data_IF_207379147862
#
_entry.id   IF_207379147862
#
_cell.length_a   1.000
_cell.length_b   1.000
_cell.length_c   1.000
_cell.angle_alpha   90.00
_cell.angle_beta   90.00
_cell.angle_gamma   90.00
#
_symmetry.space_group_name_H-M   'P 1'
#
loop_
_entity.id
_entity.type
_entity.pdbx_description
1 polymer ?
#
# COMPACT_ATOMS: atom_id res chain seq x y z
N UNK A 1 3.04 23.34 7.67
CA UNK A 1 4.66 23.27 7.18
C UNK A 1 4.66 21.72 6.66
N UNK A 2 4.97 21.34 6.07
CA UNK A 2 6.05 20.20 5.55
C UNK A 2 7.55 20.35 6.31
N UNK A 3 7.92 19.97 6.68
CA UNK A 3 9.28 20.11 7.65
C UNK A 3 10.39 19.87 6.52
N UNK A 4 11.42 20.76 5.90
CA UNK A 4 11.66 20.02 4.47
C UNK A 4 12.73 18.90 5.12
N UNK A 5 12.34 17.46 4.36
CA UNK A 5 13.09 16.45 4.79
C UNK A 5 14.80 16.80 4.38
N UNK A 6 15.49 16.59 5.25
CA UNK A 6 16.61 16.72 4.55
C UNK A 6 17.60 15.31 4.64
N UNK A 7 17.17 13.89 5.32
CA UNK A 7 17.66 12.72 5.70
C UNK A 7 16.30 11.71 5.27
N UNK A 8 15.60 11.17 3.95
CA UNK A 8 14.86 10.97 3.55
C UNK A 8 14.95 9.41 4.68
N UNK A 9 14.74 8.74 5.06
CA UNK A 9 14.01 7.61 5.43
C UNK A 9 13.01 6.56 4.37
N UNK A 10 13.61 5.12 4.09
CA UNK A 10 13.11 4.26 3.27
C UNK A 10 13.07 2.99 4.08
N UNK A 11 11.75 2.75 4.46
CA UNK A 11 11.64 1.96 5.97
C UNK A 11 10.87 0.81 4.93
N UNK A 12 11.95 -0.34 4.94
CA UNK A 12 11.10 -2.10 4.56
C UNK A 12 10.80 -2.59 5.16
N UNK A 13 9.80 -3.00 5.45
CA UNK A 13 9.05 -4.06 6.33
C UNK A 13 8.53 -5.55 5.28
N UNK A 14 8.29 -6.32 6.49
CA UNK A 14 7.73 -7.71 5.57
C UNK A 14 8.19 -8.57 6.43
N UNK A 15 6.93 -9.89 6.93
CA UNK A 15 7.78 -11.06 7.82
C UNK A 15 9.08 -11.54 7.32
N UNK A 16 9.39 -12.34 8.42
CA UNK A 16 11.05 -12.94 8.64
C UNK A 16 10.58 -13.66 7.30
N UNK A 17 12.08 -13.66 6.51
CA UNK A 17 12.08 -14.19 5.45
C UNK A 17 11.61 -13.93 4.08
N UNK A 18 10.66 -13.07 3.82
CA UNK A 18 10.66 -12.02 3.27
C UNK A 18 10.89 -11.70 1.90
N UNK A 19 12.42 -11.75 1.81
CA UNK A 19 12.99 -11.44 1.22
C UNK A 19 13.36 -9.84 0.99
N UNK A 20 13.38 -8.99 2.56
CA UNK A 20 13.43 -7.57 2.63
C UNK A 20 15.22 -7.41 2.48
N UNK A 21 16.15 -8.51 3.37
CA UNK A 21 17.76 -8.25 2.79
C UNK A 21 17.89 -8.38 1.21
N UNK A 22 17.64 -9.21 0.13
CA UNK A 22 17.59 -9.60 -1.04
C UNK A 22 17.26 -8.16 -1.64
N UNK A 23 16.04 -7.49 -1.45
CA UNK A 23 15.78 -6.53 -2.11
C UNK A 23 16.42 -5.17 -1.51
N UNK A 24 16.73 -5.29 -0.24
CA UNK A 24 17.59 -4.16 -0.32
C UNK A 24 19.13 -4.09 -0.42
N UNK A 25 19.68 -5.35 -0.46
CA UNK A 25 21.20 -5.56 -1.20
C UNK A 25 21.18 -5.38 -2.82
N UNK A 26 20.07 -5.84 -3.57
CA UNK A 26 19.81 -5.19 -4.71
C UNK A 26 20.03 -3.80 -4.87
N UNK A 27 18.85 -3.29 -4.55
CA UNK A 27 18.24 -1.78 -4.00
C UNK A 27 19.85 -0.78 -4.01
N UNK A 28 20.72 -1.42 -2.84
CA UNK A 28 20.96 -0.24 -2.39
C UNK A 28 23.13 -0.20 -3.53
N UNK A 29 22.80 -1.21 -4.56
CA UNK A 29 24.16 -1.54 -5.44
C UNK A 29 23.15 -0.60 -6.40
N UNK A 30 22.07 -0.10 -6.88
CA UNK A 30 21.52 0.37 -8.26
C UNK A 30 21.93 1.94 -8.14
N UNK A 31 22.34 2.21 -9.54
CA UNK A 31 23.20 3.36 -10.15
C UNK A 31 22.03 4.41 -10.03
N UNK A 32 21.06 4.17 -9.93
CA UNK A 32 18.99 5.41 -9.21
C UNK A 32 18.88 5.27 -7.87
N UNK A 33 20.25 4.99 -7.66
CA UNK A 33 19.48 4.74 -6.08
C UNK A 33 20.97 5.32 -4.93
N UNK A 34 21.97 5.27 -6.27
CA UNK A 34 23.42 6.06 -5.37
C UNK A 34 22.63 7.26 -5.04
N UNK A 35 23.40 7.85 -3.97
CA UNK A 35 24.00 9.50 -3.56
C UNK A 35 25.67 9.00 -2.98
N UNK A 36 26.39 10.53 -3.40
CA UNK A 36 27.09 11.12 -3.07
C UNK A 36 27.78 10.84 -1.38
N UNK A 37 26.52 11.18 -0.29
CA UNK A 37 26.47 11.13 1.07
C UNK A 37 26.96 9.61 1.31
N UNK A 38 26.72 9.56 2.79
CA UNK A 38 26.34 8.31 3.38
C UNK A 38 24.67 7.69 3.89
N UNK A 39 25.07 6.53 3.48
CA UNK A 39 23.49 5.77 3.90
C UNK A 39 23.79 5.42 5.54
N UNK A 40 22.81 4.92 6.41
CA UNK A 40 23.04 4.32 7.30
C UNK A 40 21.90 3.42 7.24
N UNK A 41 22.06 2.27 7.13
CA UNK A 41 21.55 1.03 7.20
C UNK A 41 21.16 0.24 8.81
N UNK A 42 19.98 0.49 9.22
CA UNK A 42 19.37 0.00 10.49
C UNK A 42 18.80 -1.53 10.16
N UNK A 43 19.16 -2.64 10.71
CA UNK A 43 19.13 -3.48 11.11
C UNK A 43 18.17 -4.02 12.37
N UNK A 44 16.75 -4.33 12.02
CA UNK A 44 15.73 -4.67 13.14
C UNK A 44 15.81 -6.38 13.40
N UNK A 45 15.82 -6.38 12.19
CA UNK A 45 16.26 -8.24 12.18
C UNK A 45 17.33 -9.45 11.83
N UNK A 46 17.81 -10.26 12.64
CA UNK A 46 18.49 -11.65 11.65
C UNK A 46 17.80 -12.54 11.14
N UNK A 47 17.63 -12.52 9.93
CA UNK A 47 17.57 -13.23 8.68
C UNK A 47 18.74 -14.38 8.24
N UNK A 48 18.41 -15.56 7.27
CA UNK A 48 19.46 -16.42 6.75
C UNK A 48 20.02 -15.60 6.09
N UNK A 49 19.64 -14.80 5.41
CA UNK A 49 20.26 -13.82 3.86
C UNK A 49 21.30 -13.20 4.32
N UNK A 50 22.42 -12.95 4.32
CA UNK A 50 23.29 -12.06 4.84
C UNK A 50 23.89 -10.99 3.82
N UNK A 51 23.78 -9.26 3.91
CA UNK A 51 24.78 -8.77 3.39
C UNK A 51 26.14 -8.70 2.65
N UNK A 52 26.49 -8.66 1.41
CA UNK A 52 27.76 -8.31 1.30
C UNK A 52 28.51 -6.57 1.86
N UNK A 53 28.99 -7.02 3.28
CA UNK A 53 29.54 -5.64 3.44
C UNK A 53 30.66 -5.10 2.79
N UNK A 54 31.15 -5.45 2.01
CA UNK A 54 32.47 -5.10 0.70
C UNK A 54 31.49 -4.21 0.28
N UNK A 55 30.88 -5.18 -0.70
CA UNK A 55 29.81 -4.29 -1.31
C UNK A 55 29.36 -2.37 -0.80
N UNK A 56 28.58 -2.84 0.60
CA UNK A 56 27.78 -2.07 1.06
C UNK A 56 28.87 -1.04 1.53
N UNK A 57 30.19 -0.87 1.85
CA UNK A 57 31.51 -0.16 1.60
C UNK A 57 31.15 0.90 0.67
N UNK A 58 31.57 -0.15 -0.78
CA UNK A 58 31.39 0.50 -1.91
C UNK A 58 30.60 1.92 -2.26
N UNK A 59 29.16 1.97 -1.51
CA UNK A 59 27.84 2.48 -1.51
C UNK A 59 28.17 3.61 -0.50
N UNK A 60 29.46 3.29 0.32
CA UNK A 60 29.29 4.37 1.52
C UNK A 60 28.15 4.54 2.52
N UNK A 61 27.62 2.64 2.46
CA UNK A 61 27.10 2.54 3.71
C UNK A 61 27.12 2.15 4.52
N UNK A 62 26.85 2.24 6.25
CA UNK A 62 27.12 2.16 7.31
C UNK A 62 26.19 1.26 7.85
N UNK A 63 26.43 0.18 8.57
CA UNK A 63 25.57 -0.84 9.23
C UNK A 63 25.33 -0.45 10.43
N UNK A 64 24.36 -0.77 11.11
CA UNK A 64 23.95 -0.54 12.69
C UNK A 64 22.97 -1.27 12.95
N UNK A 65 22.88 -2.46 14.14
CA UNK A 65 21.88 -3.58 14.28
C UNK A 65 21.28 -2.83 15.84
N UNK A 66 19.79 -2.84 15.80
CA UNK A 66 18.89 -2.81 16.88
C UNK A 66 18.27 -3.94 16.90
N UNK A 67 18.44 -4.67 17.70
CA UNK A 67 18.04 -6.61 17.90
C UNK A 67 16.47 -6.25 18.50
N UNK A 68 16.33 -5.80 20.04
CA UNK A 68 15.45 -5.21 20.67
C UNK A 68 14.31 -4.19 20.09
N UNK A 69 12.91 -4.39 20.19
CA UNK A 69 12.05 -3.29 20.12
C UNK A 69 12.38 -2.29 20.93
N UNK A 70 12.54 -2.39 22.25
CA UNK A 70 13.05 -1.31 22.94
C UNK A 70 14.03 -0.48 22.76
N UNK A 71 15.17 -0.94 22.16
CA UNK A 71 16.26 -0.50 21.70
C UNK A 71 15.75 0.40 20.39
N UNK A 72 14.82 0.30 19.71
CA UNK A 72 14.29 1.32 18.65
C UNK A 72 13.61 2.42 19.63
N UNK A 73 14.53 3.53 19.86
CA UNK A 73 13.94 4.52 20.36
C UNK A 73 14.63 6.16 20.18
N UNK A 74 13.75 7.29 20.18
CA UNK A 74 14.27 8.30 19.91
C UNK A 74 15.70 8.94 20.21
N UNK A 75 15.81 8.66 20.94
CA UNK A 75 17.78 8.45 22.05
C UNK A 75 18.39 7.76 21.23
N UNK A 76 18.11 7.13 20.19
CA UNK A 76 19.23 5.40 19.71
C UNK A 76 18.98 6.27 18.48
N UNK A 77 18.37 6.87 17.74
CA UNK A 77 18.21 7.43 16.43
C UNK A 77 19.16 8.51 16.34
N UNK A 78 18.81 9.27 17.87
CA UNK A 78 19.57 10.86 17.66
C UNK A 78 20.97 10.34 17.84
N UNK A 79 21.76 9.60 18.48
CA UNK A 79 22.83 9.39 18.61
C UNK A 79 23.12 9.01 17.36
N UNK A 80 22.86 7.79 16.44
CA UNK A 80 23.32 7.70 15.52
C UNK A 80 23.70 8.30 14.33
N UNK A 81 22.43 9.64 14.49
CA UNK A 81 22.58 10.66 13.76
C UNK A 81 23.89 11.72 13.95
N UNK A 82 24.13 11.93 15.02
CA UNK A 82 25.15 12.76 15.50
C UNK A 82 26.70 11.83 15.31
N UNK A 83 26.33 10.69 15.40
CA UNK A 83 27.69 9.71 15.23
C UNK A 83 27.98 9.44 13.59
N UNK A 84 26.87 9.26 12.88
CA UNK A 84 27.19 8.76 11.69
C UNK A 84 27.10 10.19 10.67
N UNK A 85 26.09 11.41 10.72
CA UNK A 85 25.74 11.75 10.27
C UNK A 85 25.31 11.88 8.82
N UNK A 86 24.20 10.58 8.31
CA UNK A 86 24.01 10.51 7.35
C UNK A 86 23.04 11.31 6.08
N UNK A 87 23.54 11.35 5.36
CA UNK A 87 22.22 11.84 4.15
C UNK A 87 21.40 11.16 3.26
N UNK A 88 20.84 9.69 4.05
CA UNK A 88 20.04 8.76 3.74
C UNK A 88 20.07 7.83 5.17
N UNK A 89 18.74 7.58 5.44
CA UNK A 89 18.47 6.43 6.31
C UNK A 89 17.57 5.09 5.60
N UNK A 90 18.18 3.44 5.63
CA UNK A 90 17.56 2.50 4.93
C UNK A 90 17.43 2.04 6.46
N UNK A 91 16.07 0.90 6.64
CA UNK A 91 15.42 0.56 7.48
C UNK A 91 15.00 -0.69 7.35
N UNK A 92 15.81 -1.82 7.21
CA UNK A 92 14.96 -3.62 7.40
C UNK A 92 14.54 -3.64 8.77
N UNK A 93 13.38 -3.55 9.03
CA UNK A 93 12.05 -3.44 9.65
C UNK A 93 12.14 -4.74 10.12
N UNK A 94 12.31 -5.18 11.69
CA UNK A 94 11.59 -6.87 12.14
C UNK A 94 10.10 -6.61 11.68
N UNK A 95 9.76 -7.79 11.11
CA UNK A 95 8.28 -8.22 10.66
C UNK A 95 7.62 -8.90 12.11
N UNK A 96 8.28 -8.74 13.23
CA UNK A 96 7.09 -9.05 14.66
C UNK A 96 6.55 -7.49 14.91
N UNK A 97 7.54 -6.38 14.76
CA UNK A 97 7.12 -5.52 15.53
C UNK A 97 6.12 -4.31 14.73
N UNK A 98 5.12 -3.67 15.36
CA UNK A 98 3.88 -2.59 14.69
C UNK A 98 4.53 -1.19 13.85
N UNK A 99 4.76 -1.48 12.96
CA UNK A 99 5.05 -0.32 11.94
C UNK A 99 4.28 1.03 12.33
N UNK A 100 3.20 1.31 12.66
CA UNK A 100 2.51 2.31 13.22
C UNK A 100 3.07 2.96 14.72
N UNK A 101 3.96 1.74 15.42
CA UNK A 101 4.50 2.92 16.75
C UNK A 101 6.22 3.66 16.01
N UNK A 102 6.69 2.84 14.74
CA UNK A 102 7.96 3.29 14.29
C UNK A 102 7.49 4.57 13.84
N UNK A 103 6.11 4.95 12.54
CA UNK A 103 5.37 5.80 12.62
C UNK A 103 5.19 6.95 13.41
N UNK A 104 4.86 6.77 14.56
CA UNK A 104 4.19 7.78 15.72
C UNK A 104 6.09 8.26 16.10
N UNK A 105 7.15 7.73 16.13
CA UNK A 105 8.11 8.21 16.95
C UNK A 105 8.51 9.37 16.50
N UNK A 106 9.04 9.85 17.68
CA UNK A 106 9.62 10.78 17.76
C UNK A 106 11.06 11.04 17.11
N UNK A 107 11.12 11.21 15.56
CA UNK A 107 12.36 11.23 14.59
C UNK A 107 13.78 12.58 15.26
N UNK A 108 15.15 12.10 14.56
CA UNK A 108 15.80 13.37 14.70
C UNK A 108 15.22 13.91 13.52
N UNK A 109 15.55 15.74 13.82
CA UNK A 109 15.46 16.51 13.58
C UNK A 109 16.02 16.41 11.56
N UNK A 110 15.06 16.74 11.34
CA UNK A 110 15.51 16.57 9.50
C UNK A 110 15.02 15.25 8.90
N UNK A 111 15.04 14.09 9.31
CA UNK A 111 14.54 12.74 9.35
C UNK A 111 12.97 12.76 9.12
N UNK A 112 12.78 11.98 8.12
CA UNK A 112 11.23 11.72 7.97
C UNK A 112 10.91 10.65 7.13
N UNK A 113 10.17 10.02 7.08
CA UNK A 113 10.16 8.88 6.50
C UNK A 113 9.28 9.34 4.72
N UNK A 114 10.38 8.63 3.54
CA UNK A 114 10.14 9.04 2.32
C UNK A 114 9.28 7.78 1.55
N UNK A 115 9.84 6.84 2.07
CA UNK A 115 9.14 5.57 1.19
C UNK A 115 9.12 4.36 2.34
N UNK A 116 7.75 3.65 2.09
CA UNK A 116 7.38 2.39 2.83
C UNK A 116 7.08 1.25 1.83
N UNK A 117 8.34 0.29 2.06
CA UNK A 117 7.90 -0.92 1.39
C UNK A 117 8.03 -1.98 2.05
N UNK A 118 6.74 -2.87 1.69
CA UNK A 118 6.25 -4.35 1.98
C UNK A 118 6.85 -5.05 1.57
N UNK A 119 7.81 -6.40 1.22
CA UNK A 119 8.02 -7.20 1.07
C UNK A 119 7.24 -8.40 1.28
N UNK A 120 6.46 -8.90 0.76
CA UNK A 120 5.84 -10.48 0.77
C UNK A 120 6.33 -11.77 0.21
N UNK A 121 7.02 -12.56 0.62
CA UNK A 121 6.68 -14.26 0.22
C UNK A 121 5.74 -14.26 -0.47
N UNK A 122 5.50 -14.42 -1.72
CA UNK A 122 3.75 -15.15 -2.41
C UNK A 122 3.61 -16.57 -1.39
N UNK A 123 4.71 -17.44 -1.75
CA UNK A 123 4.50 -18.47 -1.21
C UNK A 123 3.94 -18.97 0.59
N UNK A 124 4.36 -18.09 1.39
CA UNK A 124 3.97 -17.97 2.40
C UNK A 124 2.71 -17.03 2.68
N UNK A 125 2.39 -15.92 2.01
CA UNK A 125 1.24 -14.96 2.42
C UNK A 125 -0.12 -15.68 3.03
N UNK A 126 -0.49 -16.59 2.16
CA UNK A 126 -1.92 -16.68 2.73
C UNK A 126 -1.90 -17.51 4.44
N UNK A 127 -0.46 -18.06 4.49
CA UNK A 127 -0.55 -18.52 5.94
C UNK A 127 -0.36 -17.49 6.85
N UNK A 128 0.30 -16.63 6.59
CA UNK A 128 0.54 -15.25 7.16
C UNK A 128 -1.13 -14.77 7.59
N UNK A 129 -1.54 -14.68 6.82
CA UNK A 129 -2.76 -14.15 6.36
C UNK A 129 -4.12 -14.66 7.08
N UNK A 130 -3.63 -15.89 7.08
CA UNK A 130 -4.55 -16.74 8.24
C UNK A 130 -4.65 -16.75 9.74
N UNK A 131 -3.18 -16.43 10.06
CA UNK A 131 -2.49 -16.69 11.60
C UNK A 131 -2.33 -15.47 12.15
N UNK A 132 -1.74 -13.91 11.31
CA UNK A 132 -1.33 -12.74 11.50
C UNK A 132 -1.92 -11.93 11.04
N UNK A 133 -3.03 -12.06 10.39
CA UNK A 133 -3.85 -10.78 9.99
C UNK A 133 -3.73 -9.46 9.80
N UNK A 134 -3.81 -9.58 11.46
CA UNK A 134 -3.65 -8.25 11.90
C UNK A 134 -2.13 -7.05 12.06
N UNK A 135 -1.36 -8.20 12.19
CA UNK A 135 -0.04 -7.49 12.18
C UNK A 135 0.54 -7.19 10.36
N UNK A 136 0.17 -8.06 9.63
CA UNK A 136 0.22 -7.63 7.94
C UNK A 136 -0.71 -6.51 7.60
N UNK A 137 -1.64 -6.54 8.47
CA UNK A 137 -2.43 -5.03 7.58
C UNK A 137 -2.01 -4.10 8.74
N UNK A 138 -0.94 -3.53 9.69
CA UNK A 138 -0.33 -3.01 9.99
C UNK A 138 0.68 -2.44 8.85
N UNK A 139 1.50 -3.47 8.82
CA UNK A 139 2.28 -3.15 7.76
C UNK A 139 2.02 -2.31 6.32
N UNK A 140 0.72 -2.71 5.52
CA UNK A 140 0.50 -2.85 4.36
C UNK A 140 -0.40 -1.13 4.58
N UNK A 141 -0.71 -0.73 5.55
CA UNK A 141 -1.94 0.30 6.21
C UNK A 141 -1.23 2.01 5.10
N UNK A 142 0.18 2.38 5.39
CA UNK A 142 0.68 3.21 4.64
C UNK A 142 1.69 3.12 3.98
N UNK A 143 1.96 1.64 3.41
CA UNK A 143 3.25 1.35 2.61
C UNK A 143 2.76 2.02 1.55
N UNK A 144 3.85 2.45 0.77
CA UNK A 144 3.78 3.15 -0.65
C UNK A 144 3.81 1.62 -1.80
N UNK A 145 4.28 1.12 -1.35
CA UNK A 145 4.69 -0.41 -2.39
C UNK A 145 4.57 -1.67 -1.93
N UNK A 146 4.14 -2.44 -2.08
CA UNK A 146 3.81 -3.93 -1.70
C UNK A 146 4.80 -4.79 -3.02
N UNK A 147 6.09 -5.65 -2.51
CA UNK A 147 6.28 -5.86 -3.50
C UNK A 147 5.86 -8.02 -3.54
N UNK A 148 5.17 -8.72 -4.17
CA UNK A 148 5.28 -9.73 -4.02
C UNK A 148 6.49 -10.81 -4.50
N UNK A 149 7.24 -11.32 -3.57
CA UNK A 149 8.51 -12.14 -4.38
C UNK A 149 7.80 -13.79 -4.89
N UNK A 150 8.86 -14.28 -5.39
CA UNK A 150 8.65 -15.62 -5.45
C UNK A 150 7.77 -16.60 -6.30
N UNK A 151 6.91 -15.35 -6.57
CA UNK A 151 5.19 -15.46 -7.71
C UNK A 151 5.92 -16.67 -8.36
N UNK A 152 5.06 -17.38 -9.04
CA UNK A 152 4.61 -18.58 -10.04
C UNK A 152 2.95 -18.80 -10.57
N UNK A 153 3.31 -19.24 -11.71
CA UNK A 153 2.79 -19.37 -12.26
C UNK A 153 1.36 -20.28 -12.05
N UNK A 154 0.00 -19.56 -12.02
CA UNK A 154 -1.22 -20.45 -11.51
C UNK A 154 -1.48 -19.62 -9.83
N UNK A 155 -0.15 -18.88 -9.01
CA UNK A 155 -0.66 -18.12 -8.08
C UNK A 155 -1.71 -17.19 -8.57
N UNK A 156 -2.79 -16.88 -7.26
CA UNK A 156 -3.83 -16.06 -7.31
C UNK A 156 -3.71 -14.66 -7.09
N UNK A 157 -2.50 -13.85 -7.66
CA UNK A 157 -1.83 -12.71 -7.49
C UNK A 157 -3.13 -11.33 -7.72
N UNK A 158 -4.09 -11.82 -8.61
CA UNK A 158 -5.11 -10.75 -8.75
C UNK A 158 -5.54 -10.67 -7.17
N UNK A 159 -6.12 -11.84 -6.88
CA UNK A 159 -7.16 -11.64 -5.52
C UNK A 159 -5.51 -11.48 -4.45
N UNK A 160 -4.62 -11.55 -4.42
CA UNK A 160 -3.69 -10.85 -3.50
C UNK A 160 -3.56 -9.40 -3.58
N UNK A 161 -3.63 -8.58 -4.94
CA UNK A 161 -3.63 -7.02 -5.29
C UNK A 161 -4.70 -6.61 -4.47
N UNK A 162 -6.14 -7.43 -4.66
CA UNK A 162 -7.65 -6.77 -4.41
C UNK A 162 -7.32 -6.77 -2.28
N UNK A 163 -6.71 -7.91 -1.89
CA UNK A 163 -6.60 -7.80 -0.35
C UNK A 163 -5.59 -6.45 -0.49
N UNK A 164 -4.41 -6.10 -0.71
CA UNK A 164 -4.00 -4.85 -0.65
C UNK A 164 -4.86 -3.82 -0.59
N UNK A 165 -5.19 -3.48 -1.90
CA UNK A 165 -5.75 -2.69 -2.60
C UNK A 165 -7.31 -1.97 -1.81
N UNK A 166 -7.71 -3.09 -1.05
CA UNK A 166 -8.78 -2.80 0.05
C UNK A 166 -8.65 -2.17 1.23
N UNK A 167 -7.23 -2.92 1.60
CA UNK A 167 -6.19 -2.47 2.87
C UNK A 167 -5.84 -0.49 2.64
N UNK A 168 -5.32 -0.25 1.62
CA UNK A 168 -4.24 0.38 1.06
C UNK A 168 -4.81 0.60 -0.36
N UNK A 169 -5.37 1.57 -0.72
CA UNK A 169 -5.81 1.97 -2.57
C UNK A 169 -4.80 2.64 -3.26
N UNK A 170 -3.40 3.85 -2.26
CA UNK A 170 -2.86 4.18 -2.81
C UNK A 170 -1.30 3.10 -2.87
N UNK A 171 -1.37 1.93 -2.17
CA UNK A 171 -0.29 1.19 -2.12
C UNK A 171 0.16 1.07 -3.99
N UNK A 172 1.13 0.80 -4.41
CA UNK A 172 1.78 -0.14 -5.68
C UNK A 172 2.07 -1.35 -5.49
N UNK A 173 1.26 -1.88 -6.00
CA UNK A 173 2.03 -3.94 -6.05
C UNK A 173 2.47 -4.48 -7.15
N UNK A 174 3.34 -4.38 -7.38
CA UNK A 174 4.33 -5.49 -7.84
C UNK A 174 4.42 -6.78 -7.58
N UNK A 175 4.65 -7.49 -8.61
CA UNK A 175 4.93 -9.04 -8.77
C UNK A 175 5.86 -9.53 -9.22
N UNK A 176 6.90 -9.75 -8.65
CA UNK A 176 8.43 -10.80 -9.08
C UNK A 176 8.28 -12.25 -9.15
N UNK A 177 8.58 -12.82 -10.22
CA UNK A 177 9.20 -14.38 -10.21
C UNK A 177 10.92 -14.39 -10.47
N UNK A 178 11.25 -15.25 -10.66
CA UNK A 178 12.69 -15.76 -11.07
C UNK A 178 13.39 -14.75 -12.15
N UNK A 179 12.24 -14.51 -12.83
CA UNK A 179 12.78 -13.90 -14.14
C UNK A 179 12.73 -12.15 -14.28
N UNK A 180 12.18 -11.77 -12.99
CA UNK A 180 11.60 -10.17 -12.81
C UNK A 180 10.35 -10.04 -12.60
N UNK A 181 10.12 -8.86 -12.61
CA UNK A 181 8.63 -7.97 -12.66
C UNK A 181 7.72 -9.08 -13.83
N UNK A 182 6.22 -9.32 -13.35
CA UNK A 182 5.48 -9.92 -14.14
C UNK A 182 4.66 -8.90 -14.14
N UNK A 183 4.75 -8.46 -16.05
CA UNK A 183 3.68 -7.86 -16.58
C UNK A 183 2.18 -9.13 -16.98
N UNK A 184 1.06 -8.10 -17.22
CA UNK A 184 0.30 -8.83 -17.39
C UNK A 184 -0.51 -9.73 -16.21
N UNK A 185 -0.48 -9.24 -15.23
CA UNK A 185 -1.37 -10.17 -14.46
C UNK A 185 -2.47 -9.67 -14.05
N UNK A 186 -3.29 -8.64 -14.86
CA UNK A 186 -4.59 -7.99 -14.59
C UNK A 186 -5.58 -8.99 -15.75
N UNK A 187 -5.47 -9.93 -15.78
CA UNK A 187 -6.65 -10.55 -16.93
C UNK A 187 -7.46 -11.64 -15.94
N UNK A 188 -7.86 -11.03 -15.15
CA UNK A 188 -8.94 -11.64 -14.36
C UNK A 188 -10.29 -11.90 -15.10
N UNK A 189 -11.01 -13.11 -15.58
CA UNK A 189 -12.11 -12.55 -16.26
C UNK A 189 -13.32 -12.09 -15.17
N UNK A 190 -14.19 -11.20 -15.44
CA UNK A 190 -14.66 -10.64 -14.51
C UNK A 190 -16.32 -12.02 -14.22
N UNK A 191 -16.49 -11.60 -12.91
CA UNK A 191 -17.52 -12.26 -12.71
C UNK A 191 -18.83 -11.99 -13.01
N UNK A 192 -18.93 -11.12 -13.44
CA UNK A 192 -19.76 -10.46 -14.24
C UNK A 192 -19.70 -9.86 -15.42
N UNK A 193 -20.87 -10.38 -16.39
CA UNK A 193 -20.56 -9.60 -18.20
C UNK A 193 -20.25 -8.05 -18.01
N UNK A 194 -19.20 -7.65 -18.44
CA UNK A 194 -18.77 -6.49 -18.30
C UNK A 194 -19.25 -5.75 -19.63
N UNK A 195 -19.67 -6.86 -21.08
CA UNK A 195 -19.97 -5.73 -22.38
C UNK A 195 -21.85 -5.94 -21.92
N UNK A 196 -22.43 -6.61 -20.73
CA UNK A 196 -23.92 -5.92 -20.69
C UNK A 196 -24.23 -4.27 -20.88
N UNK A 197 -25.44 -4.11 -21.41
CA UNK A 197 -26.05 -2.92 -21.84
C UNK A 197 -26.20 -1.81 -20.21
N UNK A 198 -26.60 -2.87 -19.25
CA UNK A 198 -25.78 -2.70 -17.33
C UNK A 198 -25.53 -3.94 -17.20
N UNK A 199 -24.18 -3.42 -16.36
CA UNK A 199 -23.12 -4.03 -15.93
C UNK A 199 -23.51 -4.22 -14.43
N UNK A 200 -24.18 -5.32 -13.93
CA UNK A 200 -24.79 -5.67 -12.85
C UNK A 200 -23.76 -6.31 -11.70
N UNK A 201 -23.61 -5.83 -10.77
CA UNK A 201 -22.28 -5.69 -10.03
C UNK A 201 -23.50 -6.19 -8.69
N UNK A 202 -23.17 -7.55 -8.31
CA UNK A 202 -23.66 -7.82 -7.38
C UNK A 202 -22.73 -7.57 -6.00
N UNK A 203 -23.54 -8.01 -4.39
CA UNK A 203 -22.82 -7.51 -3.56
C UNK A 203 -21.83 -7.93 -3.33
N UNK A 204 -21.29 -9.33 -3.42
CA UNK A 204 -20.29 -10.10 -3.56
C UNK A 204 -19.01 -9.66 -4.71
N UNK A 205 -19.27 -9.17 -5.59
CA UNK A 205 -18.43 -9.14 -6.33
C UNK A 205 -17.88 -7.56 -6.76
N UNK A 206 -18.52 -6.68 -5.82
CA UNK A 206 -18.75 -5.30 -5.65
C UNK A 206 -16.54 -4.79 -5.44
N UNK A 207 -16.13 -5.63 -4.37
CA UNK A 207 -14.95 -5.43 -4.01
C UNK A 207 -13.95 -5.56 -5.38
N UNK A 208 -14.20 -6.45 -6.08
CA UNK A 208 -13.77 -7.10 -7.28
C UNK A 208 -13.61 -6.14 -8.09
N UNK A 209 -15.33 -5.67 -8.59
CA UNK A 209 -15.26 -4.48 -9.32
C UNK A 209 -14.31 -2.93 -8.91
N UNK A 210 -14.97 -2.58 -7.68
CA UNK A 210 -14.37 -1.68 -7.02
C UNK A 210 -12.63 -1.38 -7.61
N UNK A 211 -12.25 -2.40 -7.22
CA UNK A 211 -10.25 -2.67 -7.65
C UNK A 211 -10.23 -2.37 -8.83
N UNK A 212 -10.98 -3.58 -9.60
CA UNK A 212 -10.39 -3.32 -11.43
C UNK A 212 -11.19 -1.98 -12.01
N UNK A 213 -12.22 -1.26 -11.70
CA UNK A 213 -12.32 0.12 -12.22
C UNK A 213 -11.77 0.96 -11.47
N UNK A 214 -10.73 0.79 -10.40
CA UNK A 214 -9.60 1.78 -10.21
C UNK A 214 -8.27 1.49 -10.81
N UNK A 215 -8.07 0.32 -11.41
CA UNK A 215 -6.98 0.16 -12.11
C UNK A 215 -7.02 0.31 -13.21
N UNK A 216 -8.21 0.18 -13.89
CA UNK A 216 -8.97 -0.11 -15.53
C UNK A 216 -9.71 1.11 -15.50
N UNK A 217 -9.69 2.13 -15.17
CA UNK A 217 -11.01 2.99 -15.54
C UNK A 217 -11.63 2.93 -16.79
N UNK A 218 -11.19 3.13 -18.04
CA UNK A 218 -11.22 2.75 -19.52
C UNK A 218 -11.93 2.16 -20.07
N UNK A 219 -11.55 0.86 -18.99
CA UNK A 219 -12.23 -0.67 -19.17
C UNK A 219 -14.06 0.09 -18.93
N UNK A 220 -14.55 0.92 -18.00
CA UNK A 220 -15.62 1.49 -17.86
C UNK A 220 -15.93 2.49 -18.48
N UNK A 221 -15.20 3.34 -18.66
CA UNK A 221 -15.96 4.73 -18.78
C UNK A 221 -17.31 4.41 -20.24
N UNK A 222 -17.72 5.23 -20.13
CA UNK A 222 -19.19 5.28 -20.28
C UNK A 222 -20.33 4.17 -20.67
N UNK A 223 -20.28 3.22 -20.00
CA UNK A 223 -20.57 2.07 -19.31
C UNK A 223 -21.45 2.50 -18.32
N UNK A 224 -22.77 1.45 -18.48
CA UNK A 224 -23.86 1.88 -17.04
C UNK A 224 -23.69 1.26 -16.17
N UNK A 225 -23.25 1.23 -14.89
CA UNK A 225 -23.18 -0.24 -13.93
C UNK A 225 -24.28 0.18 -12.67
N UNK A 226 -24.69 -0.83 -12.46
CA UNK A 226 -26.18 -1.15 -11.61
C UNK A 226 -25.39 -1.45 -9.93
N UNK A 227 -25.76 -1.67 -8.93
CA UNK A 227 -25.30 -1.76 -7.62
C UNK A 227 -26.35 -1.63 -6.50
N UNK A 228 -25.47 -2.04 -5.63
CA UNK A 228 -26.47 -1.93 -4.17
C UNK A 228 -25.36 -1.71 -3.13
N UNK A 229 -25.43 -0.09 -2.79
CA UNK A 229 -24.61 0.65 -2.07
C UNK A 229 -25.11 1.39 -0.94
N UNK A 230 -24.27 1.79 0.42
CA UNK A 230 -24.55 2.73 1.90
C UNK A 230 -24.32 4.18 1.04
N UNK A 231 -24.83 5.06 1.51
CA UNK A 231 -24.48 6.44 1.49
C UNK A 231 -23.96 7.15 2.28
N UNK A 232 -22.63 7.53 1.41
CA UNK A 232 -21.72 8.67 2.78
C UNK A 232 -21.62 10.17 1.59
N UNK A 233 -21.32 11.05 2.71
CA UNK A 233 -21.67 12.02 1.83
C UNK A 233 -20.59 12.51 3.15
N UNK A 234 -18.94 12.77 2.56
CA UNK A 234 -18.13 13.42 3.02
C UNK A 234 -18.21 14.98 3.52
N UNK A 235 -17.77 15.87 4.55
CA UNK A 235 -17.77 17.20 4.71
C UNK A 235 -16.88 17.78 3.37
N UNK A 236 -17.93 18.72 2.96
CA UNK A 236 -16.95 19.26 2.02
C UNK A 236 -17.24 19.26 0.71
N UNK A 237 -18.12 18.03 0.02
CA UNK A 237 -18.44 17.61 -1.19
C UNK A 237 -19.40 18.22 -1.14
N UNK A 238 -19.91 19.02 -2.43
CA UNK A 238 -20.75 19.59 -3.30
C UNK A 238 -22.50 18.91 -2.73
N UNK A 239 -23.40 19.55 -2.62
CA UNK A 239 -24.75 19.17 -2.09
C UNK A 239 -25.19 17.87 -3.46
N UNK A 240 -24.54 18.17 -4.79
CA UNK A 240 -25.41 17.62 -5.92
C UNK A 240 -24.39 16.59 -6.00
N UNK A 241 -23.37 15.75 -5.06
CA UNK A 241 -22.74 14.52 -5.07
C UNK A 241 -22.78 14.07 -3.71
N UNK A 242 -22.40 12.66 -3.72
CA UNK A 242 -22.46 11.82 -2.48
C UNK A 242 -21.35 10.17 -3.22
N UNK A 243 -21.61 9.31 -2.10
CA UNK A 243 -20.53 8.15 -2.30
C UNK A 243 -21.29 7.08 -1.93
N UNK A 244 -22.14 6.48 -2.99
CA UNK A 244 -22.53 4.95 -2.73
C UNK A 244 -21.45 4.23 -2.78
N UNK A 245 -21.48 3.40 -1.76
CA UNK A 245 -20.38 2.61 -1.31
C UNK A 245 -20.22 1.05 -0.25
N UNK A 246 -19.84 0.41 -0.16
CA UNK A 246 -19.90 -0.60 0.59
C UNK A 246 -18.71 -0.50 1.57
N UNK A 247 -18.69 -1.36 3.18
CA UNK A 247 -17.69 -1.13 4.14
C UNK A 247 -17.32 -2.34 3.90
N UNK A 248 -16.08 -2.74 3.48
CA UNK A 248 -14.85 -4.15 3.65
C UNK A 248 -13.97 -3.81 4.56
N UNK A 249 -14.32 -5.38 5.63
CA UNK A 249 -13.61 -5.48 6.39
C UNK A 249 -11.96 -6.02 6.05
N UNK A 250 -11.13 -5.16 6.94
CA UNK A 250 -9.62 -5.48 6.46
C UNK A 250 -9.15 -6.52 7.56
N UNK A 251 -8.95 -6.50 8.90
CA UNK A 251 -8.36 -7.25 9.70
C UNK A 251 -9.23 -8.00 10.82
N UNK A 252 -10.44 -7.36 10.88
CA UNK A 252 -11.36 -7.31 12.05
C UNK A 252 -12.79 -6.22 11.88
N UNK A 253 -13.50 -6.81 12.75
CA UNK A 253 -14.51 -6.54 12.67
C UNK A 253 -14.74 -4.63 13.02
N UNK A 254 -13.78 -4.30 13.57
CA UNK A 254 -13.43 -2.87 14.27
C UNK A 254 -12.82 -2.26 12.87
N UNK A 255 -12.00 -3.05 11.97
CA UNK A 255 -10.88 -2.39 11.23
C UNK A 255 -11.40 -2.83 9.99
N UNK A 256 -12.08 -1.35 9.49
CA UNK A 256 -13.07 -1.34 8.18
C UNK A 256 -12.80 0.31 7.58
N UNK A 257 -12.90 -0.64 5.82
CA UNK A 257 -12.45 0.52 4.67
C UNK A 257 -13.83 1.21 4.15
N UNK A 258 -14.50 2.04 3.76
CA UNK A 258 -15.55 2.26 2.96
C UNK A 258 -14.75 2.26 1.58
N UNK A 259 -15.27 1.34 0.86
CA UNK A 259 -14.77 1.51 -0.70
C UNK A 259 -16.12 2.44 -1.40
N UNK A 260 -15.97 3.20 -2.36
CA UNK A 260 -16.51 3.56 -2.98
C UNK A 260 -16.38 5.02 -3.79
N UNK A 261 -16.75 5.16 -4.82
CA UNK A 261 -17.08 5.87 -5.77
C UNK A 261 -17.56 7.61 -5.55
N UNK A 262 -17.06 8.42 -6.07
CA UNK A 262 -18.05 9.68 -6.50
C UNK A 262 -19.07 9.58 -7.35
N UNK A 263 -20.34 9.91 -6.46
CA UNK A 263 -21.58 9.67 -7.21
C UNK A 263 -21.83 11.18 -8.00
N UNK A 264 -22.89 11.67 -8.59
CA UNK A 264 -23.62 12.62 -9.20
C UNK A 264 -24.71 12.77 -9.64
N UNK A 265 -25.83 13.51 -8.93
CA UNK A 265 -26.75 13.32 -8.50
C UNK A 265 -27.71 14.02 -8.17
N UNK A 266 -28.48 14.44 -9.03
CA UNK A 266 -30.25 15.42 -8.81
C UNK A 266 -30.85 14.93 -7.12
N UNK A 267 -30.53 13.61 -6.97
CA UNK A 267 -31.14 13.59 -5.61
C UNK A 267 -30.61 13.32 -4.41
N UNK A 268 -29.20 13.32 -4.68
CA UNK A 268 -28.16 13.46 -3.77
C UNK A 268 -28.12 14.21 -2.30
N UNK A 269 -28.95 15.59 -2.89
CA UNK A 269 -29.45 16.37 -1.77
C UNK A 269 -30.46 15.67 -0.25
N UNK A 270 -31.14 15.05 -1.12
CA UNK A 270 -32.55 14.11 -0.42
C UNK A 270 -32.11 12.65 0.18
N UNK A 271 -30.78 12.33 -0.01
CA UNK A 271 -30.10 10.86 0.28
C UNK A 271 -29.48 11.37 1.96
N UNK A 272 -29.91 10.13 2.62
CA UNK A 272 -29.38 10.20 4.12
C UNK A 272 -28.19 9.59 4.22
N UNK A 273 -27.08 9.70 4.95
CA UNK A 273 -26.11 9.04 5.20
C UNK A 273 -26.03 7.62 6.16
N UNK A 274 -25.60 6.80 5.57
CA UNK A 274 -25.95 5.18 5.84
C UNK A 274 -26.78 4.39 5.25
N UNK A 275 -27.76 5.58 4.81
CA UNK A 275 -28.90 4.53 4.17
C UNK A 275 -28.46 3.42 2.82
N UNK A 276 -28.98 2.26 3.07
CA UNK A 276 -28.78 1.82 1.22
C UNK A 276 -29.88 2.29 0.00
N UNK A 277 -28.98 2.65 -1.04
CA UNK A 277 -29.37 2.78 -2.13
C UNK A 277 -29.08 1.59 -3.72
N UNK A 278 -29.95 1.60 -3.84
CA UNK A 278 -29.80 1.02 -5.52
C UNK A 278 -29.53 2.11 -6.90
N UNK A 279 -27.99 2.30 -6.90
CA UNK A 279 -27.56 2.91 -7.94
C UNK A 279 -27.27 2.64 -9.29
N UNK A 280 -27.86 2.89 -10.28
CA UNK A 280 -27.70 2.77 -11.50
C UNK A 280 -27.33 4.05 -12.61
N UNK A 281 -26.19 4.46 -12.43
CA UNK A 281 -25.08 5.48 -13.17
C UNK A 281 -24.36 4.88 -14.44
N UNK A 282 -24.15 5.83 -15.03
CA UNK A 282 -22.85 5.90 -16.45
C UNK A 282 -21.44 6.36 -15.52
N UNK A 283 -20.55 5.62 -15.77
CA UNK A 283 -19.28 5.96 -15.77
C UNK A 283 -18.50 6.88 -16.07
N UNK A 284 -17.96 7.84 -15.74
CA UNK A 284 -17.04 8.91 -15.99
C UNK A 284 -15.57 9.19 -15.57
N UNK A 285 -14.98 9.77 -15.72
CA UNK A 285 -13.86 10.40 -15.08
C UNK A 285 -13.90 12.21 -15.20
N UNK A 286 -13.31 11.86 -13.92
CA UNK A 286 -13.41 13.70 -13.40
C UNK A 286 -12.31 14.06 -12.78
N UNK A 287 -11.27 15.06 -12.75
CA UNK A 287 -10.59 15.64 -11.90
C UNK A 287 -11.14 16.23 -10.56
N UNK A 288 -10.84 15.57 -9.29
CA UNK A 288 -11.64 16.35 -8.02
C UNK A 288 -10.58 16.18 -6.94
N UNK A 289 -10.86 17.10 -5.76
CA UNK A 289 -9.93 17.10 -4.56
C UNK A 289 -10.12 16.07 -4.10
N UNK A 290 -11.10 15.41 -4.16
CA UNK A 290 -11.38 13.68 -3.35
C UNK A 290 -10.51 12.82 -3.71
N UNK A 291 -10.18 13.30 -4.66
CA UNK A 291 -8.98 12.51 -5.65
C UNK A 291 -7.79 13.02 -5.59
N UNK A 292 -7.51 13.83 -4.84
CA UNK A 292 -6.20 14.67 -4.74
C UNK A 292 -5.86 15.96 -5.12
N UNK A 293 -7.30 16.29 -6.33
CA UNK A 293 -7.26 16.70 -7.76
C UNK A 293 -6.33 15.96 -8.93
N UNK A 294 -6.55 14.57 -8.58
CA UNK A 294 -6.13 13.73 -9.72
C UNK A 294 -7.77 13.31 -10.70
N UNK A 295 -7.50 12.51 -11.72
CA UNK A 295 -8.65 11.88 -12.64
C UNK A 295 -8.90 10.42 -11.42
N UNK A 296 -10.45 10.55 -11.56
CA UNK A 296 -10.83 9.27 -10.88
C UNK A 296 -12.46 9.14 -11.32
N UNK A 297 -13.12 7.67 -11.13
CA UNK A 297 -14.39 7.44 -11.30
C UNK A 297 -15.19 8.50 -11.14
N UNK A 298 -16.33 8.98 -11.63
CA UNK A 298 -17.50 9.26 -10.94
C UNK A 298 -19.10 9.00 -11.77
#
# INVERSE_FOLDING_TARGET
MMDDIRVPIYLVTGFLESGKTTFLDFTLQQEYFAIDGKTLLILCEEGEEEYDMDKLKLTNTVVEGIEDEEDLTPQRLAAMDIIHQPERVVIEYNGMWLVSKFEQMELPEGWGIEQEITCVDATTYQVYMANMKSLFMDMIRNTDMVVFNRCKEGDPLPAYRRGIKVANQSAEVIFENEEGEMDDIFQDEMPFDINAPIIEIPPEDYGIWFVDAMDNPDKYVDKIVRFKGRVMKPRGMGSKFFVPGRTAMTCCADDTTFLGYVCKSAYAPKLTPGEWVEVTAKVGIEKRNEYQGEEGIV
#
